data_IF_667937766041
#
_entry.id   IF_667937766041
#
_cell.length_a   1.000
_cell.length_b   1.000
_cell.length_c   1.000
_cell.angle_alpha   90.00
_cell.angle_beta   90.00
_cell.angle_gamma   90.00
#
_symmetry.space_group_name_H-M   'P 1'
#
loop_
_entity.id
_entity.type
_entity.pdbx_description
1 polymer ?
#
# COMPACT_ATOMS: atom_id res chain seq x y z
N UNK A 1 -17.39 -0.57 -7.10
CA UNK A 1 -16.50 -0.77 -8.24
C UNK A 1 -15.27 -2.03 -8.19
N UNK A 2 -15.04 -2.54 -6.86
CA UNK A 2 -14.01 -3.15 -6.40
C UNK A 2 -14.39 -4.76 -6.72
N UNK A 3 -15.67 -4.94 -6.29
CA UNK A 3 -16.22 -6.61 -6.64
C UNK A 3 -16.74 -6.81 -7.61
N UNK A 4 -17.50 -6.12 -8.71
CA UNK A 4 -17.89 -6.39 -9.69
C UNK A 4 -17.21 -5.92 -11.28
N UNK A 5 -16.10 -4.87 -10.74
CA UNK A 5 -14.98 -5.18 -11.44
C UNK A 5 -14.16 -5.82 -11.52
N UNK A 6 -13.72 -6.51 -10.23
CA UNK A 6 -12.83 -7.76 -10.28
C UNK A 6 -13.74 -9.02 -10.94
N UNK A 7 -14.65 -9.04 -10.38
CA UNK A 7 -15.43 -10.17 -11.44
C UNK A 7 -15.87 -10.22 -13.19
N UNK A 8 -15.93 -8.81 -13.42
CA UNK A 8 -15.58 -8.99 -15.32
C UNK A 8 -14.48 -8.73 -15.58
N UNK A 9 -13.66 -8.18 -15.09
CA UNK A 9 -11.98 -8.55 -15.64
C UNK A 9 -11.77 -10.06 -15.67
N UNK A 10 -11.84 -10.97 -14.35
CA UNK A 10 -12.00 -12.54 -14.55
C UNK A 10 -12.65 -13.02 -15.15
N UNK A 11 -14.23 -12.62 -15.49
CA UNK A 11 -14.63 -13.16 -16.78
C UNK A 11 -13.85 -13.56 -18.09
N UNK A 12 -13.48 -11.61 -18.27
CA UNK A 12 -12.66 -11.52 -19.50
C UNK A 12 -11.77 -12.16 -19.86
N UNK A 13 -10.93 -12.29 -18.70
CA UNK A 13 -9.68 -13.62 -19.05
C UNK A 13 -10.12 -14.40 -18.96
N UNK A 14 -10.92 -15.34 -18.82
CA UNK A 14 -11.17 -16.90 -18.91
C UNK A 14 -12.06 -16.32 -20.15
N UNK A 15 -12.66 -15.62 -20.89
CA UNK A 15 -13.34 -15.42 -22.09
C UNK A 15 -12.02 -15.47 -23.22
N UNK A 16 -10.62 -14.49 -23.12
CA UNK A 16 -9.99 -14.71 -23.50
C UNK A 16 -8.34 -15.39 -23.99
N UNK A 17 -9.16 -16.38 -22.92
CA UNK A 17 -7.92 -17.28 -22.45
C UNK A 17 -6.64 -16.79 -22.24
N UNK A 18 -6.66 -15.64 -21.13
CA UNK A 18 -5.49 -15.23 -20.08
C UNK A 18 -4.96 -15.89 -19.84
N UNK A 19 -3.34 -16.16 -20.08
CA UNK A 19 -2.74 -17.27 -19.03
C UNK A 19 -2.64 -17.13 -17.68
N UNK A 20 -2.22 -15.77 -17.33
CA UNK A 20 -2.00 -15.36 -16.04
C UNK A 20 -2.74 -13.84 -15.14
N UNK A 21 -3.24 -14.00 -14.48
CA UNK A 21 -3.82 -13.09 -13.84
C UNK A 21 -2.73 -12.43 -13.19
N UNK A 22 -2.58 -10.97 -12.31
CA UNK A 22 -1.61 -10.45 -11.27
C UNK A 22 -3.00 -9.71 -10.24
N UNK A 23 -3.11 -10.20 -9.33
CA UNK A 23 -4.68 -9.47 -8.90
C UNK A 23 -3.57 -8.57 -8.32
N UNK A 24 -4.23 -7.01 -7.65
CA UNK A 24 -3.64 -6.03 -6.90
C UNK A 24 -4.67 -6.34 -5.75
N UNK A 25 -4.51 -7.38 -4.53
CA UNK A 25 -4.86 -7.11 -3.31
C UNK A 25 -4.29 -5.78 -2.23
N UNK A 26 -4.58 -5.99 -0.81
CA UNK A 26 -3.84 -5.25 -0.36
C UNK A 26 -3.56 -5.63 1.17
N UNK A 27 -3.31 -5.20 1.84
CA UNK A 27 -3.05 -5.97 3.45
C UNK A 27 -4.00 -5.25 4.22
N UNK A 28 -5.32 -4.35 3.91
CA UNK A 28 -6.18 -4.02 4.29
C UNK A 28 -7.03 -5.45 4.47
N UNK A 29 -6.86 -6.80 3.82
CA UNK A 29 -7.86 -7.49 3.83
C UNK A 29 -7.37 -8.17 5.37
N UNK A 30 -6.26 -7.97 5.81
CA UNK A 30 -5.65 -8.34 7.57
C UNK A 30 -6.60 -7.40 8.32
N UNK A 31 -6.76 -6.82 8.39
CA UNK A 31 -7.07 -5.23 9.28
C UNK A 31 -6.13 -5.06 9.84
N UNK A 32 -6.20 -4.93 11.60
CA UNK A 32 -5.68 -5.15 12.73
C UNK A 32 -4.77 -6.13 12.74
N UNK A 33 -3.23 -5.73 13.07
CA UNK A 33 -2.40 -7.23 13.42
C UNK A 33 -3.34 -7.97 14.65
N UNK A 34 -2.92 -9.08 14.09
CA UNK A 34 -3.29 -9.86 15.48
C UNK A 34 -2.00 -10.86 16.01
N UNK A 35 -1.28 -11.05 14.89
CA UNK A 35 0.26 -11.56 15.04
C UNK A 35 0.89 -10.47 13.88
N UNK A 36 2.79 -10.29 14.49
CA UNK A 36 3.57 -9.44 13.83
C UNK A 36 4.76 -10.31 14.22
N UNK A 37 5.17 -10.37 12.78
CA UNK A 37 4.89 -9.85 11.18
C UNK A 37 3.79 -10.74 10.78
N UNK A 38 2.82 -10.12 9.98
CA UNK A 38 1.92 -11.09 9.43
C UNK A 38 2.14 -11.69 8.31
N UNK A 39 1.81 -13.16 8.14
CA UNK A 39 1.84 -13.81 7.80
C UNK A 39 1.21 -13.76 6.29
N UNK A 40 1.02 -14.80 5.04
CA UNK A 40 -0.12 -14.79 4.10
C UNK A 40 -1.12 -15.70 4.73
N UNK A 41 -0.64 -16.25 5.89
CA UNK A 41 -2.01 -17.01 6.80
C UNK A 41 -2.47 -16.07 7.80
N UNK A 42 -2.08 -15.12 7.97
CA UNK A 42 -2.67 -14.23 9.08
C UNK A 42 -4.39 -14.10 8.89
N UNK A 43 -5.25 -14.37 9.47
CA UNK A 43 -6.64 -14.25 9.84
C UNK A 43 -6.94 -12.80 8.79
N UNK A 44 -8.03 -13.41 8.00
CA UNK A 44 -8.75 -11.83 7.68
C UNK A 44 -9.55 -11.28 8.99
N UNK A 45 -9.46 -9.88 9.56
CA UNK A 45 -9.29 -8.86 10.68
C UNK A 45 -9.68 -7.43 10.15
N UNK A 46 -10.26 -8.23 8.78
CA UNK A 46 -10.64 -6.21 8.61
C UNK A 46 -12.21 -6.01 9.17
N UNK A 47 -11.88 -4.56 9.74
CA UNK A 47 -13.60 -3.87 10.16
C UNK A 47 -13.70 -2.84 9.28
N UNK A 48 -13.43 -2.36 7.63
CA UNK A 48 -13.71 -1.70 6.87
C UNK A 48 -13.91 -1.97 5.67
N UNK A 49 -14.92 -1.30 4.89
CA UNK A 49 -15.53 -1.68 3.59
C UNK A 49 -14.18 -2.31 2.44
N UNK A 50 -12.92 -1.43 2.23
CA UNK A 50 -12.04 -1.75 1.14
C UNK A 50 -11.51 -3.33 1.66
N UNK A 51 -10.76 -3.16 2.85
CA UNK A 51 -10.24 -4.53 3.28
C UNK A 51 -11.49 -5.77 2.32
N UNK A 52 -13.36 -5.60 2.99
CA UNK A 52 -13.90 -6.66 2.50
C UNK A 52 -14.15 -6.86 0.98
N UNK A 53 -14.04 -5.37 0.18
CA UNK A 53 -14.08 -5.85 -1.33
C UNK A 53 -12.58 -6.44 -2.06
N UNK A 54 -11.79 -6.41 -1.15
CA UNK A 54 -10.24 -6.49 -1.61
C UNK A 54 -10.58 -8.33 -1.28
N UNK A 55 -10.93 -8.79 0.27
CA UNK A 55 -11.13 -10.26 0.65
C UNK A 55 -11.87 -11.22 -0.50
N UNK A 56 -13.49 -10.53 -0.72
CA UNK A 56 -14.24 -10.83 -2.27
C UNK A 56 -13.13 -10.83 -3.06
N UNK A 57 -12.68 -10.22 -3.74
CA UNK A 57 -11.58 -10.35 -5.03
C UNK A 57 -10.78 -11.15 -4.75
N UNK A 58 -9.94 -11.81 -3.77
CA UNK A 58 -9.22 -13.10 -3.58
C UNK A 58 -9.94 -13.90 -3.35
N UNK A 59 -11.40 -14.14 -2.95
CA UNK A 59 -11.96 -15.57 -3.39
C UNK A 59 -12.37 -15.52 -4.42
N UNK A 60 -12.90 -14.25 -4.59
CA UNK A 60 -13.55 -14.74 -6.54
C UNK A 60 -12.38 -15.34 -7.64
N UNK A 61 -10.69 -14.60 -6.79
CA UNK A 61 -9.77 -15.41 -7.88
C UNK A 61 -9.63 -16.96 -7.53
N UNK A 62 -9.30 -17.27 -6.63
CA UNK A 62 -9.35 -18.65 -5.88
C UNK A 62 -10.56 -19.82 -6.88
N UNK A 63 -11.66 -19.12 -6.80
CA UNK A 63 -13.18 -19.80 -7.42
C UNK A 63 -12.90 -19.54 -9.13
N UNK A 64 -12.49 -18.71 -9.90
CA UNK A 64 -11.81 -18.55 -10.90
C UNK A 64 -11.08 -19.42 -11.55
N UNK A 65 -10.24 -19.92 -10.92
CA UNK A 65 -9.23 -20.56 -10.55
C UNK A 65 -9.09 -22.30 -11.15
N UNK A 66 -9.90 -22.70 -9.50
CA UNK A 66 -11.10 -23.84 -9.44
C UNK A 66 -11.55 -24.38 -10.49
N UNK A 67 -12.34 -22.90 -10.98
CA UNK A 67 -13.62 -23.58 -12.02
C UNK A 67 -13.06 -23.67 -12.97
N UNK A 68 -12.36 -22.40 -13.41
CA UNK A 68 -11.84 -22.03 -14.86
C UNK A 68 -10.40 -22.78 -15.62
N UNK A 69 -9.80 -22.98 -14.77
CA UNK A 69 -8.18 -22.96 -14.99
C UNK A 69 -7.44 -21.57 -14.98
N UNK A 70 -8.04 -20.53 -13.89
CA UNK A 70 -7.35 -19.32 -14.49
C UNK A 70 -5.83 -19.26 -13.71
N UNK A 71 -5.08 -18.92 -13.95
CA UNK A 71 -3.98 -18.84 -12.92
C UNK A 71 -3.94 -17.62 -12.90
N UNK A 72 -3.68 -17.51 -11.64
CA UNK A 72 -3.02 -16.01 -10.88
C UNK A 72 -2.45 -15.76 -10.36
N UNK A 73 -2.03 -14.57 -9.30
CA UNK A 73 -0.98 -14.71 -8.53
C UNK A 73 -1.59 -13.40 -7.70
N UNK A 74 -1.88 -13.28 -6.65
CA UNK A 74 -2.37 -11.92 -5.71
C UNK A 74 -0.86 -11.33 -4.99
N UNK A 75 -1.03 -9.67 -4.89
CA UNK A 75 -0.26 -9.24 -4.38
C UNK A 75 -1.14 -8.26 -3.16
N UNK A 76 -0.71 -8.44 -1.88
CA UNK A 76 -1.22 -7.95 -0.74
C UNK A 76 -0.23 -6.47 -0.98
N UNK A 77 -0.25 -5.64 -0.99
CA UNK A 77 0.78 -4.30 -0.74
C UNK A 77 0.55 -3.90 0.33
N UNK A 78 1.79 -3.30 1.22
CA UNK A 78 1.78 -2.99 2.45
C UNK A 78 1.34 -1.19 1.73
N UNK A 79 1.74 -0.64 2.55
CA UNK A 79 1.74 1.48 2.50
C UNK A 79 2.52 1.74 1.63
N UNK A 80 1.62 1.80 0.26
CA UNK A 80 2.24 1.81 -0.86
C UNK A 80 2.34 3.61 -1.03
N UNK A 81 4.04 4.06 -1.02
CA UNK A 81 3.96 5.28 -1.41
C UNK A 81 5.06 5.90 -2.43
N UNK A 82 5.16 7.09 -3.17
CA UNK A 82 6.17 7.53 -4.03
C UNK A 82 5.15 8.28 -5.33
N UNK A 83 6.06 8.64 -6.08
CA UNK A 83 5.78 9.44 -7.12
C UNK A 83 4.25 9.17 -7.84
N UNK A 84 3.68 10.19 -7.82
CA UNK A 84 2.21 10.61 -8.66
C UNK A 84 1.01 9.80 -7.71
N UNK A 85 1.14 9.53 -6.32
CA UNK A 85 -0.08 9.03 -5.52
C UNK A 85 -1.06 10.13 -5.70
N UNK A 86 -2.13 9.25 -5.74
CA UNK A 86 -3.50 9.92 -6.22
C UNK A 86 -3.70 10.27 -4.53
N UNK A 87 -4.58 11.85 -4.85
CA UNK A 87 -5.29 12.41 -3.67
C UNK A 87 -6.72 11.99 -3.48
N UNK A 88 -6.91 11.52 -4.33
CA UNK A 88 -8.25 11.09 -3.93
C UNK A 88 -8.47 9.97 -3.52
N UNK A 89 -10.14 10.21 -2.34
CA UNK A 89 -10.19 9.23 -1.49
C UNK A 89 -9.79 9.19 -0.26
N UNK A 90 -10.77 8.60 0.83
CA UNK A 90 -10.72 8.83 2.00
C UNK A 90 -9.28 8.49 2.82
N UNK A 91 -8.54 8.31 2.13
CA UNK A 91 -7.40 7.63 2.71
C UNK A 91 -6.44 8.22 1.91
N UNK A 92 -5.82 9.89 2.05
CA UNK A 92 -4.56 10.47 1.41
C UNK A 92 -3.49 10.20 2.46
N UNK A 93 -2.60 9.27 1.68
CA UNK A 93 -1.58 8.37 2.19
C UNK A 93 -0.93 9.69 3.75
N UNK A 94 -0.88 9.16 5.08
CA UNK A 94 0.39 10.25 5.50
C UNK A 94 1.13 10.90 4.93
N UNK A 95 1.87 10.44 4.43
CA UNK A 95 3.16 10.62 3.58
C UNK A 95 2.85 12.16 2.87
N UNK A 96 1.78 12.10 2.47
CA UNK A 96 1.05 12.99 1.34
C UNK A 96 0.63 14.24 2.80
N UNK A 97 0.26 13.95 3.20
CA UNK A 97 -0.78 15.21 4.12
C UNK A 97 0.30 15.94 4.80
N UNK A 98 1.60 15.12 5.28
CA UNK A 98 3.00 16.06 6.18
C UNK A 98 3.66 16.70 4.80
N UNK A 99 3.82 16.17 3.79
CA UNK A 99 4.85 17.20 3.02
C UNK A 99 3.69 18.39 2.00
N UNK A 100 2.12 18.16 1.94
CA UNK A 100 1.44 19.22 1.85
C UNK A 100 1.21 20.13 2.63
N UNK A 101 1.66 19.62 4.28
CA UNK A 101 1.44 20.86 5.03
C UNK A 101 2.45 21.47 5.00
N UNK A 102 3.39 21.13 5.19
CA UNK A 102 4.94 21.61 5.13
C UNK A 102 5.19 22.42 3.83
N UNK A 103 5.15 22.27 2.75
CA UNK A 103 4.85 22.68 1.41
C UNK A 103 3.72 24.04 1.72
N UNK A 104 3.26 24.27 2.48
CA UNK A 104 2.38 25.46 3.24
C UNK A 104 2.61 26.27 4.40
N UNK A 105 3.94 26.07 4.67
CA UNK A 105 4.84 26.43 5.50
C UNK A 105 4.19 26.32 7.25
N UNK A 106 2.97 24.88 7.22
CA UNK A 106 2.12 24.65 8.21
C UNK A 106 3.07 22.90 9.08
N UNK A 107 3.11 23.10 10.24
CA UNK A 107 3.40 22.07 11.02
C UNK A 107 2.92 20.68 10.10
N UNK A 108 3.48 19.86 10.89
CA UNK A 108 2.59 18.49 10.25
C UNK A 108 1.53 17.89 11.74
N UNK A 109 0.75 17.20 11.37
CA UNK A 109 -0.51 16.81 12.09
C UNK A 109 -0.40 15.43 12.10
N UNK A 110 0.06 14.72 13.57
CA UNK A 110 -0.01 13.72 14.03
C UNK A 110 -0.83 13.43 14.97
N UNK A 111 -2.21 12.32 14.77
CA UNK A 111 -3.07 12.15 15.64
C UNK A 111 -2.84 10.58 16.50
N UNK A 112 -3.12 11.12 18.14
CA UNK A 112 -2.58 10.41 19.23
C UNK A 112 -1.54 10.59 19.58
N UNK A 113 -0.64 9.80 19.75
CA UNK A 113 1.14 9.83 20.57
C UNK A 113 1.85 9.15 18.83
N UNK A 114 1.04 9.39 17.31
CA UNK A 114 1.81 8.93 16.56
C UNK A 114 2.40 7.14 16.55
N UNK A 115 2.00 6.09 17.75
CA UNK A 115 2.83 4.91 18.21
C UNK A 115 2.18 3.85 16.68
N UNK A 116 1.03 4.33 16.00
CA UNK A 116 0.54 3.22 14.86
C UNK A 116 1.80 3.04 14.11
N UNK A 117 2.03 2.00 13.66
CA UNK A 117 2.61 1.62 12.48
C UNK A 117 2.90 0.63 11.75
N UNK A 118 3.86 1.08 10.40
CA UNK A 118 3.19 0.83 9.41
C UNK A 118 4.27 0.05 8.50
N UNK A 119 4.49 -0.77 7.60
CA UNK A 119 5.35 -1.19 6.51
C UNK A 119 4.82 -0.64 5.51
N UNK A 120 5.93 0.73 5.33
CA UNK A 120 6.09 1.58 3.96
C UNK A 120 7.13 0.94 2.81
N UNK A 121 6.31 0.81 1.76
CA UNK A 121 7.10 0.41 0.71
C UNK A 121 6.69 1.47 -0.60
N UNK A 122 8.17 1.32 -1.56
CA UNK A 122 8.46 2.20 -2.85
C UNK A 122 8.07 1.74 -3.66
N UNK A 123 6.87 2.83 -4.64
CA UNK A 123 6.12 2.34 -5.60
C UNK A 123 6.59 1.11 -7.03
N UNK A 124 8.30 1.82 -7.20
CA UNK A 124 8.76 1.07 -7.89
C UNK A 124 8.93 0.00 -7.38
N UNK A 125 9.13 -0.70 -6.31
CA UNK A 125 8.85 -2.23 -5.98
C UNK A 125 8.02 -2.48 -5.89
N UNK A 126 6.79 -2.08 -5.85
CA UNK A 126 5.47 -2.37 -6.32
C UNK A 126 5.32 -2.80 -7.71
N UNK A 127 5.66 -2.27 -8.43
CA UNK A 127 5.80 -2.79 -10.21
C UNK A 127 6.60 -3.88 -10.19
N UNK A 128 7.96 -3.49 -9.61
CA UNK A 128 8.59 -5.41 -9.90
C UNK A 128 8.26 -5.98 -9.01
N UNK A 129 7.60 -6.19 -8.05
CA UNK A 129 6.74 -7.04 -7.49
C UNK A 129 5.71 -7.90 -8.31
N UNK A 130 5.17 -7.03 -9.48
CA UNK A 130 4.13 -7.06 -10.53
C UNK A 130 4.80 -8.21 -11.47
N UNK A 131 6.37 -7.99 -11.69
CA UNK A 131 6.93 -8.65 -12.68
C UNK A 131 7.14 -9.86 -12.31
N UNK A 132 7.87 -9.70 -10.98
CA UNK A 132 8.45 -11.31 -10.36
C UNK A 132 7.23 -12.14 -9.97
N UNK A 133 5.75 -11.59 -9.95
CA UNK A 133 4.70 -12.68 -9.87
C UNK A 133 4.57 -12.77 -11.29
N UNK A 134 4.52 -11.99 -12.35
CA UNK A 134 4.13 -12.58 -13.47
C UNK A 134 5.01 -13.33 -14.19
N UNK A 135 6.53 -13.17 -14.07
CA UNK A 135 7.30 -14.43 -14.15
C UNK A 135 7.57 -15.65 -13.30
N UNK A 136 7.05 -15.70 -12.34
CA UNK A 136 6.99 -17.10 -11.30
C UNK A 136 6.33 -17.60 -11.84
N UNK A 137 6.94 -19.11 -11.26
CA UNK A 137 5.88 -20.61 -11.65
C UNK A 137 5.08 -20.91 -10.74
N UNK A 138 4.58 -20.28 -9.46
CA UNK A 138 3.82 -20.38 -8.70
C UNK A 138 2.42 -20.12 -9.20
N UNK A 139 1.02 -20.35 -9.10
CA UNK A 139 0.00 -20.14 -9.19
C UNK A 139 -1.32 -20.54 -8.01
N UNK A 140 -2.08 -19.68 -7.93
CA UNK A 140 -3.26 -19.89 -6.68
C UNK A 140 -2.75 -19.21 -5.52
N UNK A 141 -1.92 -18.21 -5.22
CA UNK A 141 -1.70 -18.04 -4.20
C UNK A 141 -0.86 -16.25 -3.69
N UNK A 142 -1.25 -16.05 -3.06
CA UNK A 142 -0.83 -14.76 -2.35
C UNK A 142 0.10 -14.41 -1.83
N UNK A 143 0.97 -13.20 -2.03
CA UNK A 143 2.03 -12.87 -1.54
C UNK A 143 2.08 -11.34 -1.01
N UNK A 144 2.38 -11.16 0.71
CA UNK A 144 2.99 -9.76 1.00
C UNK A 144 3.70 -9.00 -0.01
N UNK A 145 3.79 -8.16 -0.29
CA UNK A 145 4.44 -7.16 -0.74
C UNK A 145 4.93 -5.73 0.12
N UNK A 146 5.29 -5.77 0.59
CA UNK A 146 6.30 -4.66 1.84
C UNK A 146 7.32 -4.67 2.61
N UNK A 147 8.09 -4.45 2.77
CA UNK A 147 9.70 -4.47 3.17
C UNK A 147 9.43 -5.44 4.65
N UNK A 148 9.01 -5.15 4.86
CA UNK A 148 9.06 -5.99 6.66
C UNK A 148 9.34 -4.84 7.78
N UNK A 149 9.41 -3.72 7.92
CA UNK A 149 9.83 -2.61 8.48
C UNK A 149 8.88 -1.99 9.48
N UNK A 150 8.71 -2.15 10.74
CA UNK A 150 7.96 -1.44 11.11
C UNK A 150 8.44 -0.28 11.28
N UNK A 151 7.97 1.01 11.20
CA UNK A 151 7.78 2.43 11.00
C UNK A 151 6.78 2.72 12.06
N UNK A 152 6.52 3.79 12.92
CA UNK A 152 5.35 4.57 13.49
C UNK A 152 5.52 5.97 12.45
N UNK A 153 4.28 6.29 12.83
CA UNK A 153 3.89 7.58 12.54
C UNK A 153 5.12 8.96 12.86
N UNK A 154 5.38 8.54 13.89
CA UNK A 154 5.58 9.58 15.07
C UNK A 154 7.75 9.43 14.04
N UNK A 155 8.17 8.40 14.08
CA UNK A 155 9.28 8.25 13.23
C UNK A 155 9.27 8.80 12.24
N UNK A 156 8.43 8.58 11.22
CA UNK A 156 8.25 8.64 9.83
C UNK A 156 8.25 10.31 9.44
N UNK A 157 7.33 10.71 9.99
CA UNK A 157 7.03 12.47 10.58
C UNK A 157 8.90 13.09 10.59
N UNK A 158 9.05 12.67 11.57
CA UNK A 158 10.65 12.74 12.23
C UNK A 158 11.25 12.83 11.16
N UNK A 159 11.41 12.01 10.28
CA UNK A 159 12.41 11.38 9.24
C UNK A 159 11.90 12.27 8.43
N UNK A 160 11.01 12.85 7.80
CA UNK A 160 10.46 13.49 6.60
C UNK A 160 10.69 14.83 7.22
N UNK A 161 10.94 15.63 8.32
CA UNK A 161 11.43 17.19 9.14
C UNK A 161 12.59 17.23 8.49
N UNK A 162 13.58 16.00 9.06
CA UNK A 162 15.03 15.92 9.01
C UNK A 162 15.36 16.33 7.80
N UNK A 163 14.37 14.95 6.65
CA UNK A 163 15.19 15.06 4.71
C UNK A 163 14.60 17.04 4.60
N UNK A 164 13.90 17.22 4.92
CA UNK A 164 13.02 18.71 4.51
C UNK A 164 13.68 19.44 4.79
N UNK A 165 14.83 19.60 5.88
CA UNK A 165 15.26 20.21 7.05
C UNK A 165 14.53 21.69 7.27
N UNK A 166 12.91 21.36 7.77
CA UNK A 166 12.13 22.33 8.49
C UNK A 166 12.11 22.02 10.04
N UNK A 167 11.74 23.26 10.02
CA UNK A 167 11.94 23.87 11.83
C UNK A 167 10.48 23.99 12.37
N UNK A 168 9.80 23.15 11.84
CA UNK A 168 8.02 23.01 12.06
C UNK A 168 8.26 22.10 13.20
N UNK A 169 7.57 21.99 14.13
CA UNK A 169 7.06 20.97 15.19
C UNK A 169 6.00 19.93 14.40
N UNK A 170 6.14 18.99 15.57
CA UNK A 170 4.74 18.02 15.21
C UNK A 170 4.15 18.60 16.25
N UNK A 171 2.78 19.19 15.43
CA UNK A 171 1.42 19.31 16.24
C UNK A 171 0.66 17.81 16.77
N UNK A 172 0.62 17.63 17.39
CA UNK A 172 -0.51 16.27 18.09
C UNK A 172 -1.52 16.81 18.83
N UNK A 173 -2.87 15.76 17.75
CA UNK A 173 -4.24 16.00 18.23
C UNK A 173 -4.38 14.42 18.54
N UNK A 174 -6.28 15.06 19.07
CA UNK A 174 -6.39 13.66 19.28
C UNK A 174 -7.02 12.55 18.62
N UNK A 175 -6.63 11.33 19.13
CA UNK A 175 -6.80 10.25 18.20
C UNK A 175 -8.38 10.07 17.40
N UNK A 176 -8.72 10.51 16.54
CA UNK A 176 -9.87 9.76 15.94
C UNK A 176 -10.01 8.30 15.90
N UNK A 177 -10.87 7.73 15.27
CA UNK A 177 -11.27 6.37 14.86
C UNK A 177 -10.37 5.62 14.02
N UNK A 178 -9.02 5.54 14.62
CA UNK A 178 -8.38 4.44 13.89
C UNK A 178 -8.74 3.54 14.47
N UNK A 179 -9.22 2.74 12.72
CA UNK A 179 -8.90 1.09 12.49
C UNK A 179 -8.04 -0.05 12.66
N UNK A 180 -6.72 0.56 12.38
CA UNK A 180 -5.32 -0.02 12.19
C UNK A 180 -4.54 0.78 13.08
N UNK A 181 -4.21 -0.35 14.33
CA UNK A 181 -2.84 0.45 15.29
C UNK A 181 -1.06 -0.05 14.17
N UNK A 182 -1.65 -1.37 13.44
CA UNK A 182 -0.19 -2.31 13.60
C UNK A 182 -0.61 -3.25 11.90
N UNK A 183 0.15 -2.11 11.41
CA UNK A 183 0.80 -3.01 10.23
C UNK A 183 2.08 -3.67 9.18
N UNK A 184 2.49 -4.79 9.89
CA UNK A 184 3.40 -5.34 9.11
C UNK A 184 3.71 -6.41 8.56
N UNK A 185 3.83 -6.22 7.65
CA UNK A 185 3.90 -7.78 6.60
C UNK A 185 5.32 -8.67 6.50
N UNK A 186 5.16 -9.99 6.90
CA UNK A 186 5.98 -11.07 6.63
C UNK A 186 6.42 -11.07 5.05
N UNK A 187 7.84 -10.17 4.46
CA UNK A 187 8.22 -10.70 3.10
C UNK A 187 8.87 -11.42 2.52
N UNK A 188 8.90 -12.80 3.57
CA UNK A 188 9.85 -13.99 3.51
C UNK A 188 9.20 -14.82 2.29
N UNK A 189 7.70 -15.15 2.94
CA UNK A 189 7.36 -16.25 1.16
C UNK A 189 7.57 -15.25 0.14
N UNK A 190 7.13 -13.89 -0.58
CA UNK A 190 7.34 -13.62 -1.55
C UNK A 190 9.00 -13.47 -1.83
N UNK A 191 10.39 -13.77 -1.34
CA UNK A 191 11.49 -14.01 -1.57
C UNK A 191 11.59 -15.15 -1.96
N UNK A 192 11.75 -16.35 -1.11
CA UNK A 192 11.67 -17.52 -1.40
C UNK A 192 10.92 -18.08 -2.52
N UNK A 193 9.66 -17.65 -2.97
CA UNK A 193 8.84 -17.89 -4.15
C UNK A 193 8.76 -16.91 -5.31
N UNK A 194 8.83 -16.17 -5.20
CA UNK A 194 8.85 -15.47 -6.77
C UNK A 194 10.11 -14.58 -6.79
N UNK A 195 11.24 -14.46 -6.06
CA UNK A 195 12.35 -13.70 -5.81
C UNK A 195 12.43 -12.34 -5.37
N UNK A 196 11.42 -11.91 -4.71
CA UNK A 196 10.70 -10.66 -4.78
C UNK A 196 11.21 -10.20 -3.33
N UNK A 197 12.16 -9.12 -3.17
CA UNK A 197 12.55 -8.43 -1.79
C UNK A 197 12.48 -7.10 -1.74
N UNK A 198 11.88 -5.88 -1.38
CA UNK A 198 11.98 -4.59 -1.29
C UNK A 198 13.51 -3.90 -1.30
N UNK A 199 13.92 -3.28 -2.54
CA UNK A 199 15.02 -2.49 -2.43
C UNK A 199 15.52 -1.56 -1.87
N UNK A 200 14.31 -0.92 -2.18
CA UNK A 200 14.02 0.86 -1.68
C UNK A 200 14.06 0.93 -0.06
N UNK A 201 14.82 1.85 0.32
CA UNK A 201 14.88 1.92 1.61
C UNK A 201 13.56 3.33 2.34
N UNK A 202 13.35 3.85 3.54
CA UNK A 202 12.41 4.54 3.57
C UNK A 202 12.52 5.96 3.61
N UNK A 203 14.19 6.18 3.78
CA UNK A 203 14.61 7.56 3.40
C UNK A 203 14.84 7.96 2.38
N UNK A 204 15.66 6.46 1.66
CA UNK A 204 15.74 7.07 -0.11
C UNK A 204 14.47 7.42 -1.01
N UNK A 205 13.08 6.41 -0.61
CA UNK A 205 12.37 6.56 -1.20
C UNK A 205 11.42 7.91 -0.71
N UNK A 206 11.77 8.31 0.28
CA UNK A 206 11.05 9.91 0.80
C UNK A 206 11.76 10.96 -0.28
N UNK A 207 13.22 11.00 0.10
CA UNK A 207 14.14 11.71 -0.97
C UNK A 207 13.47 11.71 -2.09
N UNK A 208 13.68 10.30 -3.05
CA UNK A 208 13.29 10.52 -4.34
C UNK A 208 11.45 10.96 -4.46
N UNK A 209 10.76 10.88 -3.34
CA UNK A 209 9.44 11.42 -4.10
C UNK A 209 9.42 12.78 -3.33
N UNK A 210 10.24 13.53 -2.67
CA UNK A 210 10.55 14.86 -2.35
C UNK A 210 10.84 15.42 -3.66
N UNK A 211 11.95 15.00 -4.01
CA UNK A 211 12.77 15.99 -5.03
C UNK A 211 11.70 15.66 -6.29
N UNK A 212 11.17 14.51 -6.80
CA UNK A 212 10.17 14.42 -7.93
C UNK A 212 8.82 15.85 -7.61
N UNK A 213 8.77 15.54 -6.32
CA UNK A 213 7.34 16.70 -5.92
C UNK A 213 7.99 18.13 -6.34
N UNK A 214 9.13 18.31 -5.91
CA UNK A 214 9.84 19.70 -6.02
C UNK A 214 10.01 19.67 -7.68
N UNK A 215 10.12 19.07 -8.21
CA UNK A 215 9.87 18.87 -9.83
C UNK A 215 8.77 19.32 -10.54
N UNK A 216 7.86 18.68 -9.65
CA UNK A 216 6.74 18.49 -10.16
C UNK A 216 5.56 19.47 -9.97
N UNK A 217 5.44 20.57 -9.54
CA UNK A 217 5.12 21.43 -8.78
C UNK A 217 3.44 21.35 -9.28
N UNK A 218 3.25 21.71 -10.52
CA UNK A 218 2.26 22.22 -11.39
C UNK A 218 1.46 20.54 -11.29
N UNK A 219 2.12 19.84 -11.40
CA UNK A 219 1.24 18.29 -11.66
C UNK A 219 0.99 18.35 -9.99
N UNK A 220 1.50 18.23 -9.21
CA UNK A 220 1.15 18.20 -7.72
C UNK A 220 0.21 19.31 -7.34
N UNK A 221 -0.32 20.41 -7.61
CA UNK A 221 -0.67 20.93 -7.27
C UNK A 221 -2.34 20.56 -7.87
N UNK A 222 -2.42 20.40 -9.53
CA UNK A 222 -3.21 20.13 -9.95
C UNK A 222 -3.97 18.67 -9.39
N UNK A 223 -3.35 17.60 -9.26
CA UNK A 223 -3.64 16.37 -8.45
C UNK A 223 -4.32 16.43 -6.92
N UNK A 224 -4.04 17.48 -6.32
CA UNK A 224 -4.30 18.32 -5.28
C UNK A 224 -5.61 18.99 -5.10
N UNK A 225 -5.80 19.82 -6.51
CA UNK A 225 -7.21 20.45 -6.72
C UNK A 225 -8.10 19.26 -6.92
N UNK A 226 -8.14 18.50 -7.59
CA UNK A 226 -8.86 17.65 -8.18
C UNK A 226 -9.71 16.56 -7.43
N UNK A 227 -8.57 16.67 -5.98
CA UNK A 227 -9.39 15.73 -4.90
C UNK A 227 -9.99 16.43 -3.69
N UNK A 228 -10.01 18.10 -3.75
CA UNK A 228 -10.84 19.03 -3.30
C UNK A 228 -12.03 19.38 -3.72
N UNK A 229 -12.70 18.77 -4.76
CA UNK A 229 -13.77 19.26 -5.67
C UNK A 229 -14.91 18.04 -5.14
#
# INVERSE_FOLDING_TARGET
MNIRGTFNVLEACVANRVGRLIYSSSASVYGDAVEEPMTENHPFNNTNFYGATKVAGEQMCRAFHHRYGLDYVGLRYMNVYGARQDYRGAYIAVIMKILDNLDQGKPPVVYGDGSQAYDFIYVRDCARANVCAAMASTKDTFYNVGKGVRTSIKELTELILEITKSDQRIQYEPSGLTFVKNRVGCPEKAKREIGFGAQTGLREGLEMLIEWRAAHKEEVAARRARAGG
#
